data_IF_221384975646
#
_entry.id   IF_221384975646
#
_cell.length_a   1.000
_cell.length_b   1.000
_cell.length_c   1.000
_cell.angle_alpha   90.00
_cell.angle_beta   90.00
_cell.angle_gamma   90.00
#
_symmetry.space_group_name_H-M   'P 1'
#
loop_
_entity.id
_entity.type
_entity.pdbx_description
1 polymer ?
#
# COMPACT_ATOMS: atom_id res chain seq x y z
N UNK A 1 28.87 -10.71 -7.75
CA UNK A 1 28.53 -9.79 -8.54
C UNK A 1 27.23 -9.79 -9.02
N UNK A 2 26.24 -9.04 -8.10
CA UNK A 2 24.92 -8.64 -8.97
C UNK A 2 24.28 -7.40 -8.02
N UNK A 3 25.01 -6.18 -7.98
CA UNK A 3 24.03 -5.38 -7.51
C UNK A 3 23.07 -4.53 -8.12
N UNK A 4 22.14 -5.33 -7.96
CA UNK A 4 20.98 -4.53 -8.56
C UNK A 4 20.66 -3.28 -7.97
N UNK A 5 20.52 -2.66 -8.12
CA UNK A 5 20.12 -0.75 -7.51
C UNK A 5 18.36 -1.41 -7.71
N UNK A 6 17.73 -2.24 -6.52
CA UNK A 6 16.16 -2.09 -6.72
C UNK A 6 15.58 -1.12 -6.27
N UNK A 7 15.23 -0.32 -7.41
CA UNK A 7 14.67 1.17 -7.01
C UNK A 7 13.54 1.02 -6.26
N UNK A 8 12.81 1.33 -5.34
CA UNK A 8 11.71 1.17 -4.86
C UNK A 8 11.24 2.09 -5.01
N UNK A 9 9.48 1.99 -5.21
CA UNK A 9 8.60 3.41 -5.68
C UNK A 9 8.59 3.97 -4.32
N UNK A 10 8.73 4.99 -4.31
CA UNK A 10 7.49 5.91 -3.08
C UNK A 10 6.63 6.67 -3.74
N UNK A 11 5.18 6.64 -2.65
CA UNK A 11 3.94 6.87 -3.20
C UNK A 11 3.57 8.02 -1.94
N UNK A 12 3.69 8.90 -2.13
CA UNK A 12 2.69 10.07 -0.73
C UNK A 12 1.47 9.91 -0.27
N UNK A 13 1.02 10.09 0.26
CA UNK A 13 -0.35 9.91 1.08
C UNK A 13 -0.50 11.19 1.96
N UNK A 14 -1.51 11.59 1.68
CA UNK A 14 -2.03 12.70 1.96
C UNK A 14 -3.37 12.94 2.40
N UNK A 15 -3.66 12.70 4.10
CA UNK A 15 -4.38 13.23 4.49
C UNK A 15 -4.86 14.42 4.75
N UNK A 16 -6.01 15.19 4.75
CA UNK A 16 -6.82 16.25 4.26
C UNK A 16 -6.45 17.10 5.80
N UNK A 17 -6.40 16.66 7.10
CA UNK A 17 -6.04 17.11 8.39
C UNK A 17 -5.09 16.85 9.05
N UNK A 18 -4.42 15.86 8.71
CA UNK A 18 -3.37 14.95 9.25
C UNK A 18 -1.42 14.72 8.68
N UNK A 19 -1.35 15.33 7.69
CA UNK A 19 -0.31 15.46 6.79
C UNK A 19 -0.11 14.79 6.00
N UNK A 20 0.93 14.29 5.50
CA UNK A 20 1.67 13.31 4.62
C UNK A 20 2.49 12.15 5.29
N UNK A 21 2.48 10.99 4.45
CA UNK A 21 3.27 10.00 5.10
C UNK A 21 4.16 9.98 3.38
N UNK A 22 4.85 9.17 3.70
CA UNK A 22 5.90 8.96 2.57
C UNK A 22 5.80 6.63 2.59
N UNK A 23 5.44 6.16 2.16
CA UNK A 23 5.45 4.73 1.56
C UNK A 23 6.34 4.46 0.39
N UNK A 24 6.84 3.60 0.68
CA UNK A 24 7.72 2.53 0.10
C UNK A 24 6.83 1.14 -0.75
N UNK A 25 7.20 0.94 -1.91
CA UNK A 25 6.96 -0.12 -2.35
C UNK A 25 8.10 -0.99 -3.26
N UNK A 26 7.88 -2.39 -3.16
CA UNK A 26 8.91 -3.46 -4.09
C UNK A 26 8.05 -2.92 -5.76
N UNK A 27 8.65 -2.04 -6.54
CA UNK A 27 8.43 -2.44 -7.66
C UNK A 27 8.15 -4.37 -8.41
N UNK A 28 8.42 -5.07 -8.06
CA UNK A 28 8.59 -6.49 -8.54
C UNK A 28 7.10 -6.91 -8.09
N UNK A 29 6.21 -6.09 -6.96
CA UNK A 29 4.71 -6.83 -6.79
C UNK A 29 3.92 -6.68 -7.63
N UNK A 30 3.16 -7.34 -8.48
CA UNK A 30 2.36 -7.11 -9.62
C UNK A 30 1.48 -6.09 -8.54
N UNK A 31 0.70 -6.57 -7.70
CA UNK A 31 -0.21 -5.52 -7.27
C UNK A 31 0.51 -4.09 -7.05
N UNK A 32 1.68 -3.90 -6.67
CA UNK A 32 2.34 -2.75 -6.50
C UNK A 32 1.90 -2.12 -7.82
N UNK A 33 2.47 -2.53 -8.99
CA UNK A 33 2.51 -1.97 -10.48
C UNK A 33 1.20 -1.76 -10.71
N UNK A 34 -0.38 -2.44 -10.17
CA UNK A 34 -1.56 -2.02 -10.52
C UNK A 34 -2.15 -0.46 -9.68
N UNK A 35 -1.45 -0.56 -8.79
CA UNK A 35 -1.60 0.51 -7.92
C UNK A 35 -0.87 1.88 -8.42
N UNK A 36 0.28 1.64 -8.72
CA UNK A 36 1.02 2.88 -8.95
C UNK A 36 0.36 2.98 -10.33
N UNK A 37 -0.24 2.26 -11.44
CA UNK A 37 -0.77 2.41 -12.62
C UNK A 37 -2.37 3.51 -12.08
N UNK A 38 -3.01 3.18 -11.23
CA UNK A 38 -4.06 4.02 -10.71
C UNK A 38 -3.87 5.17 -10.01
N UNK A 39 -2.57 5.63 -9.75
CA UNK A 39 -2.63 6.67 -9.12
C UNK A 39 -2.68 8.39 -10.31
N UNK A 40 -3.19 9.15 -9.60
CA UNK A 40 -3.49 9.80 -8.08
C UNK A 40 -5.04 8.85 -7.83
N UNK A 41 -5.38 8.95 -7.16
CA UNK A 41 -7.23 9.08 -6.53
C UNK A 41 -6.84 9.43 -5.35
N UNK A 42 -8.14 9.49 -4.54
CA UNK A 42 -8.90 9.59 -3.49
C UNK A 42 -9.52 8.59 -2.95
N UNK A 43 -10.09 8.45 -1.75
CA UNK A 43 -10.47 7.79 -1.04
C UNK A 43 -10.74 7.89 0.53
N UNK A 44 -11.95 7.26 1.24
CA UNK A 44 -12.11 7.87 2.41
C UNK A 44 -11.00 6.62 3.27
N UNK A 45 -10.69 6.99 4.43
CA UNK A 45 -9.89 6.76 5.21
C UNK A 45 -10.96 6.13 6.45
N UNK A 46 -10.57 4.89 6.59
CA UNK A 46 -11.25 4.17 7.88
C UNK A 46 -10.08 4.09 8.49
N UNK A 47 -10.28 4.49 9.69
CA UNK A 47 -9.63 4.26 11.31
C UNK A 47 -9.77 2.63 11.78
N UNK A 48 -9.02 1.20 11.94
CA UNK A 48 -9.59 0.43 12.86
C UNK A 48 -8.24 -0.18 13.70
N UNK A 49 -8.49 -0.15 14.95
CA UNK A 49 -7.56 -0.15 15.76
C UNK A 49 -6.03 0.43 15.86
N UNK A 50 -5.32 -0.09 15.57
CA UNK A 50 -4.14 0.58 15.25
C UNK A 50 -3.87 0.39 13.78
N UNK A 51 -4.39 0.31 12.60
CA UNK A 51 -4.14 0.33 11.67
C UNK A 51 -5.18 1.60 10.36
N UNK A 52 -4.74 2.32 9.48
CA UNK A 52 -5.83 2.83 8.97
C UNK A 52 -6.16 1.82 7.40
N UNK A 53 -7.00 2.05 7.07
CA UNK A 53 -7.14 1.81 5.26
C UNK A 53 -8.00 2.35 4.93
N UNK A 54 -7.86 2.08 3.68
CA UNK A 54 -9.12 3.00 2.63
C UNK A 54 -8.90 2.23 1.20
N UNK A 55 -9.59 2.55 0.40
CA UNK A 55 -9.50 1.49 -0.81
C UNK A 55 -9.27 1.83 -2.10
N UNK A 56 -8.81 1.15 -2.77
CA UNK A 56 -7.90 1.53 -3.79
C UNK A 56 -9.02 1.26 -5.06
N UNK A 57 -8.99 1.49 -6.39
CA UNK A 57 -9.11 1.26 -7.44
C UNK A 57 -8.77 -0.25 -8.06
N UNK A 58 -7.57 -1.05 -7.33
CA UNK A 58 -7.26 -2.30 -7.33
C UNK A 58 -7.99 -3.13 -7.47
N UNK A 59 -7.96 -4.00 -8.11
CA UNK A 59 -9.05 -5.27 -8.11
C UNK A 59 -7.72 -6.59 -8.25
N UNK A 60 -7.88 -7.36 -6.93
CA UNK A 60 -6.74 -8.79 -7.30
C UNK A 60 -7.43 -9.33 -6.58
N UNK A 61 -7.85 -10.39 -7.03
CA UNK A 61 -8.45 -11.67 -6.28
C UNK A 61 -7.44 -12.35 -5.15
N UNK A 62 -6.21 -12.45 -5.69
CA UNK A 62 -5.45 -12.72 -4.44
C UNK A 62 -3.43 -11.71 -4.99
N UNK A 63 -3.09 -11.63 -4.10
CA UNK A 63 -2.27 -10.82 -4.21
C UNK A 63 -0.95 -11.68 -3.74
N UNK A 64 0.20 -11.26 -4.12
CA UNK A 64 1.86 -12.18 -3.78
C UNK A 64 2.75 -11.25 -3.47
N UNK A 65 3.32 -11.31 -2.67
CA UNK A 65 3.13 -12.26 -1.30
C UNK A 65 2.31 -11.89 -0.68
N UNK A 66 1.90 -12.92 0.23
CA UNK A 66 1.14 -12.68 1.18
C UNK A 66 1.42 -13.08 2.98
N UNK A 67 0.80 -12.75 3.92
CA UNK A 67 1.24 -12.95 5.14
C UNK A 67 -0.04 -12.57 5.84
N UNK A 68 -0.04 -13.43 7.24
CA UNK A 68 -1.27 -13.34 8.06
C UNK A 68 -0.48 -12.27 9.48
N UNK A 69 0.86 -12.31 9.28
CA UNK A 69 2.16 -11.37 10.10
C UNK A 69 2.21 -10.12 9.34
N UNK A 70 1.68 -8.76 10.59
CA UNK A 70 2.47 -7.61 10.14
C UNK A 70 3.29 -7.15 11.55
N UNK A 71 3.91 -6.13 10.80
CA UNK A 71 4.93 -4.90 12.22
C UNK A 71 4.12 -4.11 11.59
N UNK A 72 4.68 -3.13 13.14
CA UNK A 72 4.02 -1.70 12.62
C UNK A 72 4.79 -1.13 11.96
N UNK A 73 4.31 -0.38 11.02
CA UNK A 73 4.93 0.45 9.79
C UNK A 73 5.20 -0.48 8.46
N UNK A 74 4.53 -1.51 8.24
CA UNK A 74 3.90 -2.11 7.18
C UNK A 74 3.24 -1.35 6.50
N UNK A 75 2.93 -1.50 5.30
CA UNK A 75 1.88 -1.39 4.49
C UNK A 75 1.21 -2.72 3.19
N UNK A 76 0.45 -2.85 3.64
CA UNK A 76 -0.25 -4.04 3.33
C UNK A 76 -1.55 -4.16 1.99
N UNK A 77 -1.71 -4.60 1.03
CA UNK A 77 -2.87 -4.88 0.01
C UNK A 77 -4.05 -6.10 0.93
N UNK A 78 -5.30 -5.72 1.29
CA UNK A 78 -6.23 -6.21 1.56
C UNK A 78 -7.27 -6.86 0.53
N UNK A 79 -7.22 -7.63 -0.40
CA UNK A 79 -7.43 -8.35 -1.51
C UNK A 79 -9.38 -8.20 -1.85
N UNK A 80 -10.07 -8.78 -0.27
CA UNK A 80 -11.33 -9.11 -0.66
C UNK A 80 -11.92 -7.21 -0.27
N UNK A 81 -11.37 -6.63 0.70
CA UNK A 81 -11.62 -5.24 0.38
C UNK A 81 -11.35 -4.12 -0.69
N UNK A 82 -10.25 -4.71 -1.29
CA UNK A 82 -9.53 -3.76 -2.42
C UNK A 82 -8.67 -2.75 -1.59
N UNK A 83 -8.61 -3.04 -0.50
CA UNK A 83 -8.00 -1.97 0.46
C UNK A 83 -6.37 -2.12 0.64
N UNK A 84 -5.75 -1.07 0.31
CA UNK A 84 -4.71 -0.55 1.46
C UNK A 84 -4.53 -0.28 2.57
N UNK A 85 -3.62 -1.24 3.07
CA UNK A 85 -3.51 -0.90 5.18
C UNK A 85 -2.50 -0.54 5.53
N UNK A 86 -2.14 0.44 6.42
CA UNK A 86 -1.23 1.17 7.46
C UNK A 86 -0.93 0.27 8.28
N UNK A 87 -0.51 -0.18 9.00
CA UNK A 87 -0.43 -0.41 10.30
C UNK A 87 0.55 0.37 11.25
N UNK A 88 0.47 0.72 12.17
CA UNK A 88 0.91 2.08 13.35
C UNK A 88 0.94 1.67 14.96
#
# INVERSE_FOLDING_TARGET
MSSYSSSSIYVSLVFEDYGEIVASFDPKIDTVQRLVKSLPFESEVIRWKEEVYFSTPVKVERASPSTTRVNIGDVAFWPPGNALCLFY
#
